data_IF_580363829186
#
_entry.id   IF_580363829186
#
_cell.length_a   1.000
_cell.length_b   1.000
_cell.length_c   1.000
_cell.angle_alpha   90.00
_cell.angle_beta   90.00
_cell.angle_gamma   90.00
#
_symmetry.space_group_name_H-M   'P 1'
#
loop_
_entity.id
_entity.type
_entity.pdbx_description
1 polymer ?
#
# COMPACT_ATOMS: atom_id res chain seq x y z
N UNK A 1 -23.02 22.72 -16.40
CA UNK A 1 -21.49 22.34 -15.88
C UNK A 1 -22.09 22.96 -14.15
N UNK A 2 -22.78 21.36 -13.21
CA UNK A 2 -23.41 21.20 -12.32
C UNK A 2 -22.14 21.70 -11.65
N UNK A 3 -23.34 22.82 -10.54
CA UNK A 3 -22.24 23.52 -9.37
C UNK A 3 -22.05 22.04 -8.07
N UNK A 4 -22.61 21.32 -8.83
CA UNK A 4 -22.42 19.88 -7.57
C UNK A 4 -21.01 19.09 -8.02
N UNK A 5 -20.91 19.29 -9.45
CA UNK A 5 -19.38 18.16 -10.19
C UNK A 5 -18.05 18.85 -9.78
N UNK A 6 -18.10 20.23 -9.28
CA UNK A 6 -17.03 21.30 -9.30
C UNK A 6 -16.85 21.11 -7.62
N UNK A 7 -18.49 20.76 -6.72
CA UNK A 7 -17.72 20.90 -5.66
C UNK A 7 -16.92 19.51 -4.79
N UNK A 8 -17.56 18.16 -5.87
CA UNK A 8 -17.03 17.14 -5.52
C UNK A 8 -15.72 16.63 -6.20
N UNK A 9 -14.94 17.59 -7.24
CA UNK A 9 -13.80 17.62 -7.68
C UNK A 9 -12.89 18.18 -6.51
N UNK A 10 -13.64 19.41 -5.69
CA UNK A 10 -12.43 20.53 -5.13
C UNK A 10 -12.71 19.55 -3.73
N UNK A 11 -13.80 18.47 -3.77
CA UNK A 11 -13.28 17.88 -1.87
C UNK A 11 -12.64 16.74 -1.90
N UNK A 12 -12.32 16.18 -3.59
CA UNK A 12 -11.44 15.29 -3.78
C UNK A 12 -9.61 15.68 -3.95
N UNK A 13 -9.83 16.80 -4.64
CA UNK A 13 -8.24 17.63 -4.38
C UNK A 13 -7.99 18.00 -2.99
N UNK A 14 -9.51 18.23 -2.09
CA UNK A 14 -9.02 18.93 -0.35
C UNK A 14 -8.62 17.60 0.56
N UNK A 15 -9.21 16.78 0.02
CA UNK A 15 -9.19 15.23 0.73
C UNK A 15 -7.15 14.48 0.61
N UNK A 16 -6.77 15.23 -0.08
CA UNK A 16 -5.32 14.53 -0.62
C UNK A 16 -4.36 15.56 0.61
N UNK A 17 -4.35 14.43 1.60
CA UNK A 17 -3.33 15.04 2.94
C UNK A 17 -2.06 15.19 2.78
N UNK A 18 -1.20 15.92 3.16
CA UNK A 18 0.18 16.00 2.60
C UNK A 18 1.30 14.82 3.54
N UNK A 19 0.44 14.10 4.42
CA UNK A 19 0.71 12.67 5.22
C UNK A 19 0.86 11.41 4.04
N UNK A 20 -0.18 11.61 3.50
CA UNK A 20 -0.58 10.65 2.04
C UNK A 20 0.13 10.76 1.23
N UNK A 21 -0.05 12.20 0.68
CA UNK A 21 1.67 12.28 -0.55
C UNK A 21 3.01 11.91 -0.31
N UNK A 22 3.51 12.64 0.73
CA UNK A 22 4.59 11.93 1.63
C UNK A 22 4.64 10.43 1.71
N UNK A 23 3.99 9.19 1.89
CA UNK A 23 3.87 8.50 1.92
C UNK A 23 3.71 7.61 0.64
N UNK A 24 3.01 8.13 -0.29
CA UNK A 24 3.37 7.94 -1.79
C UNK A 24 4.43 8.21 -2.32
N UNK A 25 5.20 8.81 -1.77
CA UNK A 25 6.61 9.41 -1.99
C UNK A 25 6.83 8.27 -1.77
N UNK A 26 7.34 8.07 -0.52
CA UNK A 26 8.22 7.08 0.23
C UNK A 26 7.91 5.32 -0.17
N UNK A 27 6.72 4.95 -0.62
CA UNK A 27 6.40 4.01 -1.91
C UNK A 27 6.75 4.24 -3.08
N UNK A 28 6.70 4.77 -3.40
CA UNK A 28 7.71 4.87 -4.68
C UNK A 28 9.36 5.06 -4.37
N UNK A 29 10.03 5.58 -3.70
CA UNK A 29 11.30 5.69 -3.69
C UNK A 29 11.32 3.79 -3.37
N UNK A 30 10.43 3.37 -2.57
CA UNK A 30 10.99 1.80 -2.47
C UNK A 30 10.68 1.16 -3.43
N UNK A 31 9.45 1.20 -4.09
CA UNK A 31 9.34 0.62 -5.76
C UNK A 31 10.94 1.03 -6.57
N UNK A 32 11.81 1.93 -6.68
CA UNK A 32 12.96 2.60 -7.34
C UNK A 32 14.14 1.52 -6.76
N UNK A 33 14.00 1.52 -5.24
CA UNK A 33 15.14 0.31 -4.84
C UNK A 33 14.59 -0.92 -5.00
N UNK A 34 14.00 -1.33 -5.27
CA UNK A 34 13.56 -2.80 -5.61
C UNK A 34 14.07 -3.25 -6.94
N UNK A 35 13.51 -1.91 -7.90
CA UNK A 35 13.80 -2.39 -9.44
C UNK A 35 15.13 -1.83 -9.69
N UNK A 36 15.62 -0.60 -9.82
CA UNK A 36 16.67 -0.40 -9.89
C UNK A 36 18.20 -1.06 -9.51
N UNK A 37 17.91 -1.21 -8.17
CA UNK A 37 18.98 -1.43 -7.01
C UNK A 37 19.14 -2.94 -6.60
N UNK A 38 18.18 -3.33 -7.19
CA UNK A 38 17.41 -5.12 -6.71
C UNK A 38 17.60 -5.06 -5.08
N UNK A 39 17.08 -4.34 -3.89
CA UNK A 39 17.10 -4.72 -2.98
C UNK A 39 16.02 -5.33 -2.86
N UNK A 40 16.17 -6.99 -1.87
CA UNK A 40 14.98 -7.59 -2.03
C UNK A 40 13.88 -8.04 -2.51
N UNK A 41 13.63 -7.47 -3.84
CA UNK A 41 12.42 -7.29 -4.80
C UNK A 41 11.41 -7.47 -4.54
N UNK A 42 11.20 -9.10 -3.86
CA UNK A 42 10.20 -9.79 -3.78
C UNK A 42 9.45 -9.47 -2.71
N UNK A 43 10.36 -8.34 -1.53
CA UNK A 43 10.11 -7.81 -0.48
C UNK A 43 9.34 -6.45 -0.89
N UNK A 44 10.49 -5.72 -1.35
CA UNK A 44 10.40 -4.35 -1.36
C UNK A 44 9.28 -3.73 -2.39
N UNK A 45 9.08 -4.75 -3.15
CA UNK A 45 7.86 -4.23 -4.59
C UNK A 45 6.63 -4.71 -3.79
N UNK A 46 6.13 -5.72 -3.08
CA UNK A 46 4.97 -5.45 -2.70
C UNK A 46 4.74 -4.88 -1.35
N UNK A 47 5.64 -4.70 -0.75
CA UNK A 47 5.85 -3.20 0.10
C UNK A 47 5.40 -2.11 -0.24
N UNK A 48 6.07 -1.64 -0.99
CA UNK A 48 6.02 -0.27 -2.26
C UNK A 48 4.74 0.06 -2.53
N UNK A 49 4.64 -1.00 -3.11
CA UNK A 49 3.06 -1.07 -3.93
C UNK A 49 1.59 -1.48 -2.77
N UNK A 50 1.69 -1.79 -1.42
CA UNK A 50 0.97 -1.52 -0.49
C UNK A 50 0.70 -0.42 -0.51
N UNK A 51 2.55 0.36 0.66
CA UNK A 51 2.27 2.16 0.78
C UNK A 51 1.41 2.91 0.14
N UNK A 52 1.84 2.71 -1.39
CA UNK A 52 1.10 3.62 -2.80
C UNK A 52 -0.52 3.28 -2.29
N UNK A 53 -1.06 2.09 -2.57
CA UNK A 53 -2.29 1.37 -3.10
C UNK A 53 -3.22 2.17 -1.33
N UNK A 54 -2.32 1.88 -0.34
CA UNK A 54 -3.03 2.43 1.34
C UNK A 54 -3.47 4.10 1.02
N UNK A 55 -2.38 4.72 0.49
CA UNK A 55 -2.38 6.23 1.22
C UNK A 55 -2.63 6.99 -0.46
N UNK A 56 -3.98 6.49 -1.43
CA UNK A 56 -4.32 6.96 -2.28
C UNK A 56 -5.52 7.98 -1.79
N UNK A 57 -6.07 9.10 -2.11
CA UNK A 57 -7.05 9.90 -1.97
C UNK A 57 -8.13 9.25 -2.06
N UNK A 58 -9.49 9.06 -1.22
CA UNK A 58 -10.40 8.64 -1.36
C UNK A 58 -10.38 7.04 -1.86
N UNK A 59 -9.74 6.27 -1.57
CA UNK A 59 -9.21 5.06 -1.83
C UNK A 59 -10.37 4.05 -1.17
N UNK A 60 -11.16 3.62 -2.00
CA UNK A 60 -12.15 2.54 -1.56
C UNK A 60 -11.89 1.03 -0.71
N UNK A 61 -10.18 1.47 -1.19
CA UNK A 61 -9.59 -0.36 -0.68
C UNK A 61 -9.46 0.11 0.73
N UNK A 62 -9.35 1.05 1.17
CA UNK A 62 -8.47 1.35 2.80
C UNK A 62 -9.95 1.89 3.30
N UNK A 63 -11.07 1.89 3.02
CA UNK A 63 -12.87 1.84 3.64
C UNK A 63 -13.09 0.86 4.39
N UNK A 64 -13.68 1.26 5.29
CA UNK A 64 -14.32 -0.32 5.85
C UNK A 64 -14.89 -1.16 4.97
N UNK A 65 -14.53 -2.46 5.40
CA UNK A 65 -14.74 -3.57 4.11
C UNK A 65 -13.82 -3.31 2.97
N UNK A 66 -13.11 -2.38 2.92
CA UNK A 66 -12.01 -2.53 1.73
C UNK A 66 -11.52 -3.47 1.44
N UNK A 67 -10.83 -3.90 0.60
CA UNK A 67 -10.08 -4.79 0.32
C UNK A 67 -8.66 -5.15 1.17
N UNK A 68 -7.95 -3.58 1.08
CA UNK A 68 -6.58 -3.84 2.23
C UNK A 68 -7.18 -3.94 3.53
N UNK A 69 -8.49 -3.21 3.66
CA UNK A 69 -8.43 -3.45 5.30
C UNK A 69 -9.01 -4.67 5.43
N UNK A 70 -9.48 -5.86 4.48
CA UNK A 70 -9.47 -7.21 4.73
C UNK A 70 -8.42 -7.27 5.09
N UNK A 71 -7.23 -7.53 4.10
CA UNK A 71 -5.98 -8.31 3.85
C UNK A 71 -5.52 -7.66 5.00
N UNK A 72 -5.24 -6.82 5.64
CA UNK A 72 -4.48 -6.05 7.54
C UNK A 72 -4.78 -7.15 8.22
N UNK A 73 -6.65 -7.22 8.49
CA UNK A 73 -7.14 -7.63 9.08
C UNK A 73 -6.52 -8.80 9.16
N UNK A 74 -7.06 -9.96 8.56
CA UNK A 74 -6.99 -11.49 7.96
C UNK A 74 -5.02 -11.40 8.43
N UNK A 75 -4.20 -10.68 7.30
CA UNK A 75 -2.81 -10.93 7.41
C UNK A 75 -2.09 -10.22 8.34
N UNK A 76 -2.28 -9.12 8.84
CA UNK A 76 -1.04 -8.25 9.85
C UNK A 76 -1.81 -8.45 11.37
N UNK A 77 -3.09 -8.59 11.52
CA UNK A 77 -3.84 -8.46 12.82
C UNK A 77 -3.51 -9.79 13.70
N UNK A 78 -3.89 -10.51 12.48
CA UNK A 78 -3.80 -12.28 12.89
C UNK A 78 -2.13 -13.14 13.08
N UNK A 79 -1.01 -11.92 12.72
CA UNK A 79 0.02 -12.59 12.72
C UNK A 79 0.58 -13.36 11.10
N UNK A 80 -0.34 -13.60 10.58
CA UNK A 80 -0.74 -14.55 9.24
C UNK A 80 0.61 -14.38 8.47
N UNK A 81 0.38 -13.20 8.32
CA UNK A 81 1.90 -12.81 7.05
C UNK A 81 3.47 -12.61 7.81
N UNK A 82 3.46 -12.10 8.86
CA UNK A 82 4.78 -12.71 9.50
C UNK A 82 5.26 -14.20 9.13
N UNK A 83 4.31 -14.83 9.79
CA UNK A 83 4.04 -16.51 10.02
C UNK A 83 4.55 -17.25 8.36
N UNK A 84 3.99 -16.71 7.55
CA UNK A 84 4.07 -17.48 6.13
C UNK A 84 5.49 -16.60 5.28
N UNK A 85 6.03 -15.74 5.74
CA UNK A 85 7.22 -14.95 5.66
C UNK A 85 8.64 -16.09 6.01
N UNK A 86 8.13 -16.35 7.55
CA UNK A 86 9.41 -17.39 7.84
C UNK A 86 9.26 -18.79 7.29
N UNK A 87 8.39 -19.34 7.16
CA UNK A 87 7.80 -20.62 6.22
C UNK A 87 8.34 -20.31 4.93
N UNK A 88 8.63 -19.34 3.97
CA UNK A 88 8.65 -18.84 3.20
C UNK A 88 10.59 -18.85 3.03
N UNK A 89 10.84 -18.14 3.88
CA UNK A 89 12.35 -18.07 4.27
C UNK A 89 13.01 -19.93 4.61
N UNK A 90 12.56 -20.24 5.25
CA UNK A 90 12.83 -21.40 5.24
C UNK A 90 12.84 -22.18 4.59
N UNK A 91 11.77 -22.37 3.62
CA UNK A 91 12.04 -23.08 2.33
C UNK A 91 13.26 -23.12 1.26
N UNK A 92 13.44 -21.42 0.92
CA UNK A 92 14.38 -20.89 0.70
C UNK A 92 15.82 -21.96 0.99
N UNK A 93 16.02 -21.73 1.96
CA UNK A 93 16.82 -22.17 2.61
C UNK A 93 17.56 -23.65 2.56
N UNK A 94 16.12 -24.30 2.46
CA UNK A 94 16.28 -26.00 2.60
C UNK A 94 16.64 -26.83 1.23
N UNK A 95 16.40 -25.69 -0.30
CA UNK A 95 16.85 -26.70 -1.27
C UNK A 95 18.31 -26.26 -1.45
#
# INVERSE_FOLDING_TARGET
MDAATISRLSQGVLNVTPGALLMMAVGGILLYLAIEKDYEPVLLLPIGAGCILANLPLSPLVAEGGLLTILAKFGVDNELYPLLIFIGIRSSIGS
#
